data_IF_360316937582
#
_entry.id   IF_360316937582
#
_cell.length_a   1.000
_cell.length_b   1.000
_cell.length_c   1.000
_cell.angle_alpha   90.00
_cell.angle_beta   90.00
_cell.angle_gamma   90.00
#
_symmetry.space_group_name_H-M   'P 1'
#
loop_
_entity.id
_entity.type
_entity.pdbx_description
1 polymer ?
#
# COMPACT_ATOMS: atom_id res chain seq x y z
N UNK A 1 1.56 11.32 -23.20
CA UNK A 1 1.73 11.95 -21.56
C UNK A 1 1.33 10.75 -20.72
N UNK A 2 2.51 9.58 -20.42
CA UNK A 2 1.98 8.62 -19.62
C UNK A 2 2.22 9.09 -18.21
N UNK A 3 1.03 9.25 -17.20
CA UNK A 3 0.92 9.96 -16.14
C UNK A 3 1.15 8.49 -14.91
N UNK A 4 2.26 8.47 -14.46
CA UNK A 4 2.77 7.49 -13.48
C UNK A 4 1.64 7.14 -12.81
N UNK A 5 0.82 6.51 -12.62
CA UNK A 5 -0.43 6.31 -12.05
C UNK A 5 0.43 5.25 -10.22
N UNK A 6 0.67 5.96 -9.74
CA UNK A 6 1.04 5.20 -8.57
C UNK A 6 0.14 4.41 -8.22
N UNK A 7 0.24 2.77 -7.51
CA UNK A 7 -0.60 1.69 -6.69
C UNK A 7 -1.01 2.27 -5.17
N UNK A 8 -1.96 2.26 -4.79
CA UNK A 8 -2.71 1.67 -3.72
C UNK A 8 -0.92 0.82 -2.74
N UNK A 9 -1.01 0.85 -1.69
CA UNK A 9 -0.05 0.00 -0.88
C UNK A 9 -0.62 -1.28 -0.53
N UNK A 10 -1.85 -0.90 0.05
CA UNK A 10 -2.96 -1.73 0.38
C UNK A 10 -3.93 -2.50 -0.39
N UNK A 11 -4.50 -2.28 -1.65
CA UNK A 11 -5.27 -3.20 -2.29
C UNK A 11 -4.76 -3.04 -3.72
N UNK A 12 -3.77 -2.20 -3.93
CA UNK A 12 -3.00 -2.47 -5.64
C UNK A 12 -3.92 -1.41 -6.94
N UNK A 13 -4.65 -1.21 -6.18
CA UNK A 13 -5.77 -0.16 -7.28
C UNK A 13 -4.86 1.08 -7.37
N UNK A 14 -5.13 1.85 -8.63
CA UNK A 14 -5.08 3.08 -8.67
C UNK A 14 -4.77 4.37 -8.21
N UNK A 15 -4.09 4.67 -7.22
CA UNK A 15 -4.11 6.08 -6.79
C UNK A 15 -5.11 7.31 -7.48
N UNK A 16 -6.18 7.84 -7.28
CA UNK A 16 -6.40 8.67 -7.90
C UNK A 16 -5.63 9.83 -8.41
N UNK A 17 -5.87 10.95 -9.10
CA UNK A 17 -4.72 11.83 -9.18
C UNK A 17 -5.12 12.72 -8.42
N UNK A 18 -4.33 13.73 -7.82
CA UNK A 18 -4.25 14.74 -6.96
C UNK A 18 -5.07 14.48 -5.32
N UNK A 19 -4.79 13.50 -4.75
CA UNK A 19 -4.92 12.23 -4.19
C UNK A 19 -3.77 12.49 -3.26
N UNK A 20 -3.33 12.74 -2.46
CA UNK A 20 -1.84 12.81 -1.61
C UNK A 20 -1.69 11.76 -0.14
N UNK A 21 -2.84 10.95 -0.38
CA UNK A 21 -2.76 9.99 1.16
C UNK A 21 -1.25 9.11 0.94
N UNK A 22 -1.21 9.21 2.03
CA UNK A 22 0.16 8.01 2.58
C UNK A 22 0.35 7.59 3.65
N UNK A 23 0.66 6.41 4.12
CA UNK A 23 0.60 5.90 5.54
C UNK A 23 2.09 5.39 5.58
N UNK A 24 2.75 6.04 7.00
CA UNK A 24 3.98 5.07 7.20
C UNK A 24 4.11 3.91 7.42
N UNK A 25 4.51 2.68 6.45
CA UNK A 25 4.33 1.37 6.55
C UNK A 25 6.01 0.85 6.18
N UNK A 26 6.72 0.44 7.65
CA UNK A 26 7.78 0.01 7.88
C UNK A 26 8.98 0.99 7.81
N UNK A 27 9.04 2.01 8.20
CA UNK A 27 9.08 3.26 7.85
C UNK A 27 9.10 4.09 6.36
N UNK A 28 8.54 3.49 5.67
CA UNK A 28 8.30 4.38 4.11
C UNK A 28 7.19 4.91 4.24
N UNK A 29 6.80 6.04 3.72
CA UNK A 29 5.43 6.15 3.51
C UNK A 29 4.99 5.99 2.29
N UNK A 30 3.74 5.07 2.21
CA UNK A 30 3.01 4.00 1.33
C UNK A 30 1.76 4.73 0.63
N UNK A 31 1.83 5.02 -0.38
CA UNK A 31 0.71 6.13 -1.06
C UNK A 31 -0.62 5.05 -0.93
N UNK A 32 -1.87 5.38 -0.49
CA UNK A 32 -3.19 5.11 -0.42
C UNK A 32 -4.28 5.83 -1.45
N UNK A 33 -4.74 4.63 -1.82
CA UNK A 33 -6.38 5.03 -2.69
C UNK A 33 -7.19 5.71 -2.35
N UNK A 34 -7.59 5.52 -0.97
CA UNK A 34 -8.64 5.90 0.07
C UNK A 34 -8.29 6.31 1.37
N UNK A 35 -9.35 7.04 2.23
CA UNK A 35 -9.15 7.20 3.54
C UNK A 35 -9.26 6.02 4.23
N UNK A 36 -10.15 4.57 3.88
CA UNK A 36 -10.13 3.60 3.61
C UNK A 36 -9.20 2.44 4.21
N UNK A 37 -8.49 2.23 2.93
CA UNK A 37 -7.56 2.20 2.80
C UNK A 37 -6.05 2.77 3.99
N UNK A 38 -6.02 3.73 4.17
CA UNK A 38 -5.31 4.25 4.63
C UNK A 38 -5.60 3.66 6.41
N UNK A 39 -6.67 3.94 6.38
CA UNK A 39 -7.65 3.68 7.93
C UNK A 39 -7.18 2.36 8.28
N UNK A 40 -7.63 1.31 7.78
CA UNK A 40 -6.98 -0.02 7.44
C UNK A 40 -5.29 -0.15 7.91
N UNK A 41 -4.23 0.35 6.99
CA UNK A 41 -3.15 -0.24 7.00
C UNK A 41 -2.96 0.43 8.25
N UNK A 42 -3.68 1.98 9.08
CA UNK A 42 -2.83 2.60 10.08
C UNK A 42 -3.13 2.01 11.59
N UNK A 43 -4.25 1.19 11.69
CA UNK A 43 -4.85 0.09 12.56
C UNK A 43 -3.60 -0.94 12.59
N UNK A 44 -3.20 -1.83 10.81
CA UNK A 44 -2.64 -2.71 11.20
C UNK A 44 -0.63 -2.36 11.61
N UNK A 45 -0.55 -1.14 11.68
CA UNK A 45 0.69 -0.59 12.18
C UNK A 45 0.20 -0.35 13.99
N UNK A 46 -0.66 0.49 14.17
CA UNK A 46 -0.82 0.56 15.83
C UNK A 46 -1.19 -0.63 16.16
N UNK A 47 -1.54 -1.74 15.86
CA UNK A 47 -1.66 -3.31 16.71
C UNK A 47 -0.45 -4.08 16.01
N UNK A 48 0.81 -3.48 15.89
CA UNK A 48 2.18 -4.34 15.62
C UNK A 48 1.94 -5.34 14.80
N UNK A 49 1.20 -5.41 13.53
CA UNK A 49 0.98 -6.45 13.05
C UNK A 49 1.58 -5.88 11.32
N UNK A 50 2.62 -4.65 11.32
CA UNK A 50 3.08 -4.63 10.69
C UNK A 50 4.06 -5.38 9.58
N UNK A 51 4.60 -6.71 10.29
CA UNK A 51 4.91 -7.67 9.50
C UNK A 51 4.16 -8.41 8.49
N UNK A 52 2.84 -8.34 8.91
CA UNK A 52 1.83 -9.05 7.61
C UNK A 52 2.04 -8.66 6.06
N UNK A 53 2.76 -6.99 5.72
CA UNK A 53 2.95 -6.24 5.00
C UNK A 53 4.19 -6.84 4.46
N UNK A 54 5.31 -7.43 5.12
CA UNK A 54 6.40 -7.56 4.68
C UNK A 54 6.17 -9.52 4.16
N UNK A 55 5.26 -10.12 4.32
CA UNK A 55 4.80 -11.40 4.21
C UNK A 55 4.11 -11.26 2.96
N UNK A 56 3.26 -10.60 2.85
CA UNK A 56 2.58 -10.39 1.06
C UNK A 56 3.29 -9.95 0.77
N UNK A 57 4.24 -9.14 0.76
CA UNK A 57 5.18 -8.25 -0.27
C UNK A 57 6.10 -9.44 -1.13
N UNK A 58 6.34 -10.20 -0.08
CA UNK A 58 7.59 -11.32 -0.31
C UNK A 58 6.38 -12.27 -1.02
N UNK A 59 5.30 -12.50 -1.28
CA UNK A 59 4.53 -13.36 -1.94
C UNK A 59 5.05 -12.48 -3.93
N UNK A 60 5.63 -12.39 -4.29
CA UNK A 60 6.22 -12.42 -5.39
C UNK A 60 7.05 -12.69 -5.95
N UNK A 61 7.42 -14.38 -5.87
CA UNK A 61 7.76 -15.22 -6.76
C UNK A 61 6.75 -15.61 -7.97
N UNK A 62 7.12 -14.79 -9.47
CA UNK A 62 6.56 -15.43 -10.34
C UNK A 62 6.35 -17.23 -10.42
N UNK A 63 4.73 -17.75 -10.48
CA UNK A 63 4.52 -18.97 -10.66
C UNK A 63 4.00 -18.86 -12.19
N UNK A 64 4.47 -18.15 -12.98
CA UNK A 64 3.78 -18.55 -14.89
C UNK A 64 4.47 -19.89 -14.65
N UNK A 65 3.59 -21.13 -15.26
CA UNK A 65 3.43 -22.03 -15.65
C UNK A 65 4.14 -22.21 -17.33
#
# INVERSE_FOLDING_TARGET
MGSNKHLCFHCKEVVPAGLSLSVPILGKMEPMCCQGCAAVAQTIIDSGLEDYYKHRTAAAPSAQG
#
